data_IF_632281859030
#
_entry.id   IF_632281859030
#
_cell.length_a   1.000
_cell.length_b   1.000
_cell.length_c   1.000
_cell.angle_alpha   90.00
_cell.angle_beta   90.00
_cell.angle_gamma   90.00
#
_symmetry.space_group_name_H-M   'P 1'
#
loop_
_entity.id
_entity.type
_entity.pdbx_description
1 polymer ?
#
# COMPACT_ATOMS: atom_id res chain seq x y z
N UNK A 1 16.46 -5.49 5.84
CA UNK A 1 15.86 -5.60 4.22
C UNK A 1 14.68 -4.63 3.92
N UNK A 2 14.98 -4.15 3.13
CA UNK A 2 13.98 -3.05 3.05
C UNK A 2 13.98 -2.63 1.43
N UNK A 3 12.12 -2.18 1.33
CA UNK A 3 11.53 -1.14 0.04
C UNK A 3 11.06 -2.45 -0.73
N UNK A 4 10.46 -3.43 -0.03
CA UNK A 4 9.28 -4.26 -1.19
C UNK A 4 8.85 -3.50 -2.28
N UNK A 5 8.11 -2.56 -1.30
CA UNK A 5 7.10 -1.31 -1.98
C UNK A 5 7.46 -0.20 -2.69
N UNK A 6 7.49 -0.22 -3.88
CA UNK A 6 8.01 1.12 -4.62
C UNK A 6 7.42 1.62 -5.42
N UNK A 7 7.19 2.94 -5.57
CA UNK A 7 6.58 3.95 -6.57
C UNK A 7 7.68 5.25 -7.09
N UNK A 8 7.08 5.77 -7.87
CA UNK A 8 7.66 7.08 -8.16
C UNK A 8 6.68 8.09 -8.44
N UNK A 9 6.96 9.29 -7.11
CA UNK A 9 6.46 10.13 -6.87
C UNK A 9 7.11 11.32 -7.43
N UNK A 10 6.37 12.29 -6.86
CA UNK A 10 7.10 13.93 -7.02
C UNK A 10 8.14 13.68 -5.85
N UNK A 11 9.58 14.78 -5.95
CA UNK A 11 10.20 14.49 -4.82
C UNK A 11 9.86 15.47 -3.54
N UNK A 12 10.08 15.36 -2.44
CA UNK A 12 9.23 15.64 -1.19
C UNK A 12 7.94 15.18 -1.23
N UNK A 13 6.96 15.04 -1.74
CA UNK A 13 5.67 14.38 -1.50
C UNK A 13 5.95 13.16 0.01
N UNK A 14 4.76 12.79 0.54
CA UNK A 14 4.62 12.29 1.78
C UNK A 14 3.42 10.50 1.25
N UNK A 15 4.00 9.87 1.32
CA UNK A 15 3.53 8.48 0.85
C UNK A 15 3.12 7.31 1.34
N UNK A 16 2.62 6.98 1.96
CA UNK A 16 2.37 5.41 2.35
C UNK A 16 1.21 4.07 1.75
N UNK A 17 1.72 3.25 1.62
CA UNK A 17 0.76 2.20 1.27
C UNK A 17 0.31 1.29 2.51
N UNK A 18 -0.78 0.58 2.18
CA UNK A 18 -1.55 -0.22 2.56
C UNK A 18 -1.53 -1.76 1.95
N UNK A 19 -2.18 -2.88 2.78
CA UNK A 19 -1.81 -4.31 2.42
C UNK A 19 -3.00 -4.76 2.74
N UNK A 20 -3.37 -5.68 1.96
CA UNK A 20 -5.03 -6.17 1.96
C UNK A 20 -4.27 -8.02 1.30
N UNK A 21 -5.51 -8.60 2.29
CA UNK A 21 -5.27 -9.90 1.93
C UNK A 21 -6.23 -9.98 0.35
N UNK A 22 -6.14 -11.23 -0.26
CA UNK A 22 -6.65 -11.15 -1.26
C UNK A 22 -8.66 -11.06 -1.10
N UNK A 23 -8.69 -11.57 -0.33
CA UNK A 23 -10.09 -11.32 -0.05
C UNK A 23 -10.92 -10.40 0.68
N UNK A 24 -9.82 -9.19 0.93
CA UNK A 24 -10.07 -7.59 0.95
C UNK A 24 -10.32 -6.87 2.63
N UNK A 25 -9.80 -8.21 3.19
CA UNK A 25 -9.39 -7.38 4.42
C UNK A 25 -7.63 -7.03 4.39
N UNK A 26 -7.64 -5.41 5.21
CA UNK A 26 -6.83 -4.68 5.17
C UNK A 26 -6.16 -5.10 6.71
N UNK A 27 -4.43 -4.84 6.42
CA UNK A 27 -3.87 -5.49 7.60
C UNK A 27 -3.54 -3.71 8.33
N UNK A 28 -3.81 -4.25 9.49
CA UNK A 28 -2.97 -3.25 10.74
C UNK A 28 -1.40 -2.90 10.16
N UNK A 29 -1.28 -1.60 10.76
CA UNK A 29 0.35 -1.30 10.14
C UNK A 29 1.43 -2.33 10.73
N UNK A 30 1.26 -2.60 11.70
CA UNK A 30 2.46 -3.89 12.04
C UNK A 30 2.37 -5.09 11.61
N UNK A 31 1.08 -5.47 10.72
CA UNK A 31 0.78 -6.44 9.68
C UNK A 31 -0.01 -7.47 11.26
N UNK A 32 0.06 -7.16 11.99
CA UNK A 32 -0.23 -8.02 13.44
C UNK A 32 -1.73 -9.36 13.07
N UNK A 33 -2.58 -8.39 12.28
CA UNK A 33 -4.12 -8.80 12.16
C UNK A 33 -4.56 -8.15 10.86
N UNK A 34 -5.34 -9.08 10.03
CA UNK A 34 -6.37 -8.24 9.05
C UNK A 34 -7.71 -8.20 9.41
N UNK A 35 -8.67 -6.89 9.26
CA UNK A 35 -9.61 -7.32 9.03
C UNK A 35 -10.20 -6.37 7.88
N UNK A 36 -11.67 -5.65 7.80
CA UNK A 36 -12.39 -4.79 7.43
C UNK A 36 -12.27 -3.47 7.62
N UNK A 37 -11.85 -2.53 6.57
CA UNK A 37 -11.82 -1.34 6.78
C UNK A 37 -12.25 -0.67 7.68
N UNK A 38 -12.25 0.34 8.84
CA UNK A 38 -13.12 0.75 9.58
C UNK A 38 -13.54 0.34 10.59
N UNK A 39 -13.25 -1.02 10.65
CA UNK A 39 -13.43 -1.79 12.31
C UNK A 39 -12.88 -1.14 13.68
N UNK A 40 -13.74 -1.26 14.73
CA UNK A 40 -13.23 -0.24 15.95
C UNK A 40 -12.79 0.64 15.74
N UNK A 41 -13.81 2.03 14.95
CA UNK A 41 -13.77 3.46 14.48
C UNK A 41 -11.37 3.69 13.42
N UNK A 42 -11.14 2.91 13.32
CA UNK A 42 -10.18 2.82 12.63
C UNK A 42 -10.34 3.56 11.53
N UNK A 43 -8.67 4.00 11.23
CA UNK A 43 -9.00 4.70 9.42
C UNK A 43 -7.46 4.43 9.17
N UNK A 44 -7.19 5.03 8.00
CA UNK A 44 -5.85 5.18 7.48
C UNK A 44 -4.41 5.13 8.15
N UNK A 45 -4.60 5.93 9.13
CA UNK A 45 -3.49 5.76 10.67
C UNK A 45 -3.09 4.63 10.75
N UNK A 46 -4.34 3.92 11.33
CA UNK A 46 -4.14 2.57 11.63
C UNK A 46 -3.66 1.07 10.62
N UNK A 47 -3.68 1.43 9.17
CA UNK A 47 -3.39 0.83 8.27
C UNK A 47 -2.22 0.61 7.58
N UNK A 48 -1.30 2.16 7.91
CA UNK A 48 -0.64 2.85 7.01
C UNK A 48 1.07 2.15 6.94
N UNK A 49 1.16 1.89 5.82
CA UNK A 49 2.87 2.05 5.71
C UNK A 49 3.70 3.19 5.19
N UNK A 50 4.40 3.71 6.03
CA UNK A 50 4.88 4.87 5.39
C UNK A 50 6.42 4.43 4.60
N UNK A 51 6.23 5.02 3.09
CA UNK A 51 7.09 4.87 2.65
C UNK A 51 8.39 6.36 2.72
N UNK A 52 9.45 5.80 2.37
CA UNK A 52 10.28 6.82 2.33
C UNK A 52 11.11 7.24 1.01
N UNK A 53 11.29 8.51 0.69
CA UNK A 53 12.26 8.71 -0.80
C UNK A 53 13.73 8.55 -0.51
N UNK A 54 14.09 7.57 -1.21
CA UNK A 54 15.58 6.88 -1.55
C UNK A 54 16.20 8.23 -2.34
N UNK A 55 16.95 9.09 -1.71
CA UNK A 55 17.78 10.61 -1.79
C UNK A 55 16.39 11.36 -2.48
N UNK A 56 16.82 12.31 -2.91
CA UNK A 56 15.48 13.34 -3.10
C UNK A 56 15.77 13.19 -4.88
N UNK A 57 15.06 12.37 -5.60
CA UNK A 57 15.10 11.98 -6.82
C UNK A 57 13.89 11.14 -7.11
N UNK A 58 12.58 11.16 -6.56
CA UNK A 58 11.83 10.84 -6.60
C UNK A 58 11.20 9.25 -6.45
N UNK A 59 12.11 8.40 -5.78
CA UNK A 59 11.89 7.05 -5.69
C UNK A 59 11.63 6.94 -4.42
N UNK A 60 10.47 5.88 -4.31
CA UNK A 60 9.85 5.84 -2.75
C UNK A 60 10.00 4.51 -2.65
N UNK A 61 10.43 3.63 -1.53
CA UNK A 61 10.30 2.55 -1.01
C UNK A 61 9.61 2.40 0.40
N UNK A 62 9.00 1.59 0.63
CA UNK A 62 8.85 0.96 2.22
C UNK A 62 8.42 -0.76 2.08
N UNK A 63 8.85 -0.89 3.43
CA UNK A 63 9.09 -2.24 3.90
C UNK A 63 7.17 -2.86 4.15
N UNK A 64 7.30 -4.63 3.16
CA UNK A 64 6.01 -4.72 3.40
C UNK A 64 5.46 -5.41 4.41
N UNK A 65 6.68 -5.91 5.60
CA UNK A 65 6.44 -6.35 6.83
C UNK A 65 7.16 -6.48 7.84
N UNK A 66 7.91 -5.58 8.16
CA UNK A 66 9.17 -5.16 9.30
C UNK A 66 8.95 -5.53 10.19
N UNK A 67 8.03 -6.09 10.64
CA UNK A 67 7.56 -7.03 11.90
C UNK A 67 7.51 -8.24 11.60
N UNK A 68 7.43 -8.81 10.59
CA UNK A 68 7.70 -10.52 10.69
C UNK A 68 6.21 -11.06 10.78
N UNK A 69 5.10 -10.54 11.02
CA UNK A 69 3.50 -11.04 11.46
C UNK A 69 2.94 -11.63 10.06
N UNK A 70 3.01 -11.35 8.93
CA UNK A 70 2.43 -11.65 7.29
C UNK A 70 3.21 -12.55 6.96
N UNK A 71 2.15 -13.56 6.88
CA UNK A 71 2.42 -15.37 6.13
C UNK A 71 3.00 -14.92 5.18
N UNK A 72 3.69 -15.75 4.16
CA UNK A 72 3.54 -16.35 2.78
C UNK A 72 2.70 -16.34 2.37
N UNK A 73 2.73 -15.70 1.05
CA UNK A 73 1.06 -15.39 0.10
C UNK A 73 1.37 -14.51 -1.00
N UNK A 74 0.31 -14.69 -1.64
CA UNK A 74 -0.23 -13.06 -1.86
C UNK A 74 -0.77 -12.38 -2.00
N UNK A 75 -0.55 -10.87 -2.06
CA UNK A 75 -1.40 -9.95 -1.12
C UNK A 75 -1.71 -8.45 -2.46
N UNK A 76 -2.52 -8.20 -2.25
CA UNK A 76 -2.80 -6.70 -2.55
C UNK A 76 -2.36 -5.59 -1.92
N UNK A 77 -1.66 -4.68 -2.79
CA UNK A 77 -1.03 -3.38 -2.00
C UNK A 77 -1.72 -1.91 -2.98
N UNK A 78 -1.71 -1.04 -2.30
CA UNK A 78 -2.20 0.27 -2.74
C UNK A 78 -1.33 1.38 -2.12
N UNK A 79 -1.04 2.14 -3.11
CA UNK A 79 -0.28 3.66 -2.52
C UNK A 79 -0.91 4.57 -2.55
N UNK A 80 -0.88 5.69 -1.20
CA UNK A 80 -1.45 6.60 -1.45
C UNK A 80 -0.73 7.82 -1.36
N UNK A 81 -0.95 9.21 -1.72
CA UNK A 81 -0.31 10.44 -1.29
C UNK A 81 -1.03 11.06 -0.29
N UNK A 82 -0.52 11.12 0.77
CA UNK A 82 -0.83 11.59 2.15
C UNK A 82 -1.01 13.11 1.84
N UNK A 83 -2.04 13.87 1.72
CA UNK A 83 -2.09 15.30 1.72
C UNK A 83 -2.17 16.26 3.21
N UNK A 84 -2.16 15.34 4.01
CA UNK A 84 -2.28 15.78 5.44
C UNK A 84 -1.31 15.86 6.53
N UNK A 85 -1.04 16.00 7.92
CA UNK A 85 -0.49 15.18 8.49
C UNK A 85 -0.13 14.47 9.09
N UNK A 86 -1.38 13.55 9.14
CA UNK A 86 -1.34 12.33 9.17
C UNK A 86 -1.81 12.03 7.93
N UNK A 87 -2.18 10.39 7.87
CA UNK A 87 -2.71 9.55 6.68
C UNK A 87 -4.26 9.65 7.07
N UNK A 88 -5.02 9.53 6.21
CA UNK A 88 -6.95 9.54 6.25
C UNK A 88 -7.71 8.81 4.89
N UNK A 89 -8.68 8.63 5.59
CA UNK A 89 -9.78 8.34 4.68
C UNK A 89 -9.96 9.08 3.36
N UNK A 90 -9.45 10.18 3.57
CA UNK A 90 -10.00 11.27 2.51
C UNK A 90 -8.53 11.44 1.71
N UNK A 91 -7.46 10.97 1.60
CA UNK A 91 -6.23 10.80 0.73
C UNK A 91 -6.69 9.45 -0.23
N UNK A 92 -7.46 8.90 -0.35
CA UNK A 92 -8.30 8.46 -1.62
C UNK A 92 -8.69 9.12 -2.89
N UNK A 93 -8.33 8.98 -4.25
CA UNK A 93 -7.83 7.31 -4.48
C UNK A 93 -7.00 7.20 -4.30
N UNK A 94 -6.26 5.92 -4.24
CA UNK A 94 -4.95 5.20 -4.40
C UNK A 94 -4.58 5.75 -5.75
N UNK A 95 -2.89 6.20 -5.60
CA UNK A 95 -2.18 6.57 -6.96
C UNK A 95 -1.49 5.36 -7.37
N UNK A 96 -1.33 4.25 -6.65
CA UNK A 96 -0.77 3.19 -7.73
C UNK A 96 -1.75 2.06 -6.93
N UNK A 97 -1.95 0.41 -7.71
CA UNK A 97 -2.22 -0.55 -6.69
C UNK A 97 -1.63 -1.78 -7.51
N UNK A 98 -1.66 -3.19 -6.61
CA UNK A 98 -1.13 -4.19 -7.41
C UNK A 98 -1.07 -5.63 -6.48
N UNK A 99 -0.70 -6.45 -6.92
CA UNK A 99 -0.40 -7.59 -6.72
C UNK A 99 1.03 -8.20 -6.14
N UNK A 100 1.47 -8.05 -5.19
CA UNK A 100 2.83 -8.84 -4.13
C UNK A 100 2.95 -10.63 -3.95
N UNK A 101 3.77 -11.14 -4.27
CA UNK A 101 3.73 -12.49 -3.94
C UNK A 101 5.10 -12.35 -2.73
N UNK A 102 4.62 -12.23 -1.49
CA UNK A 102 4.99 -12.17 -0.50
C UNK A 102 5.69 -13.94 -0.35
N UNK A 103 7.42 -13.14 -0.03
CA UNK A 103 8.26 -14.78 0.46
C UNK A 103 8.79 -14.08 1.71
N UNK A 104 8.36 -13.50 2.70
CA UNK A 104 9.23 -13.24 3.70
C UNK A 104 10.87 -12.46 3.86
N UNK A 105 11.15 -12.60 2.34
CA UNK A 105 12.50 -11.57 2.21
C UNK A 105 12.89 -11.07 1.09
N UNK A 106 11.54 -11.12 -0.02
CA UNK A 106 11.70 -10.98 -1.04
C UNK A 106 10.88 -9.58 -1.59
N UNK A 107 12.01 -8.96 -2.62
CA UNK A 107 11.48 -7.61 -3.72
C UNK A 107 10.45 -7.83 -4.62
N UNK A 108 9.30 -7.21 -4.61
CA UNK A 108 8.96 -7.05 -6.12
C UNK A 108 8.37 -5.91 -6.90
N UNK A 109 8.99 -5.28 -8.08
CA UNK A 109 8.71 -4.47 -8.63
C UNK A 109 6.99 -4.77 -9.29
N UNK A 110 5.95 -4.02 -8.52
CA UNK A 110 4.55 -3.51 -9.12
C UNK A 110 4.85 -3.06 -10.26
N UNK A 111 3.65 -3.84 -11.24
CA UNK A 111 3.62 -3.09 -12.82
C UNK A 111 2.49 -1.94 -13.04
N UNK A 112 3.00 -0.70 -13.50
CA UNK A 112 2.12 0.30 -13.50
C UNK A 112 1.26 -0.06 -14.15
N UNK A 113 0.14 0.59 -13.16
CA UNK A 113 -1.92 0.80 -14.00
C UNK A 113 -1.52 1.45 -15.33
N UNK A 114 -1.18 1.10 -16.25
CA UNK A 114 -1.54 2.08 -17.75
C UNK A 114 -3.50 2.50 -17.44
N UNK A 115 -3.81 3.16 -17.32
CA UNK A 115 -5.25 3.72 -17.92
C UNK A 115 -5.15 3.47 -19.26
N UNK A 116 -5.57 3.23 -20.03
CA UNK A 116 -5.88 2.69 -21.55
C UNK A 116 -7.32 3.51 -21.37
N UNK A 117 -7.61 4.19 -21.62
CA UNK A 117 -8.53 4.80 -22.43
C UNK A 117 -10.07 4.24 -22.12
N UNK A 118 -10.39 5.02 -21.28
CA UNK A 118 -12.28 4.18 -20.71
C UNK A 118 -12.62 3.79 -19.78
N UNK A 119 -13.34 3.71 -18.98
CA UNK A 119 -13.56 3.48 -17.81
C UNK A 119 -11.91 2.76 -17.00
N UNK A 120 -12.07 3.33 -16.11
CA UNK A 120 -11.08 2.81 -14.88
C UNK A 120 -12.04 2.08 -13.97
N UNK A 121 -12.19 0.15 -14.28
CA UNK A 121 -13.20 -0.46 -13.47
C UNK A 121 -12.22 -0.71 -12.18
N UNK A 122 -12.97 0.09 -10.52
CA UNK A 122 -12.42 -0.69 -10.11
C UNK A 122 -12.44 -2.19 -10.51
N UNK A 123 -11.18 -3.02 -10.05
CA UNK A 123 -11.52 -4.35 -10.75
C UNK A 123 -11.76 -5.21 -8.89
N UNK A 124 -11.88 -4.19 -8.16
CA UNK A 124 -12.35 -5.18 -6.87
C UNK A 124 -13.63 -4.14 -6.37
N UNK A 125 -14.27 -4.17 -6.97
CA UNK A 125 -15.67 -3.86 -7.23
C UNK A 125 -16.91 -4.95 -7.42
N UNK A 126 -18.11 -5.29 -6.81
CA UNK A 126 -19.03 -6.37 -6.75
C UNK A 126 -18.74 -7.72 -6.77
N UNK A 127 -18.94 -8.13 -5.83
CA UNK A 127 -19.68 -9.80 -5.47
C UNK A 127 -21.07 -9.42 -4.67
#
# INVERSE_FOLDING_TARGET
MAGEVAHNAITGDTLYFCRWTLDGDVFLSDGSSSEEWGTDDRDADDYDVAMAENDPDGHYTGDFDSDGNIVLGIYKVAVFLQVGADPADSDVPAIAQGEISWSGSGEITLGTLSAQGGKVLNVYDET
#
